data_IF_630668104028
#
_entry.id   IF_630668104028
#
_cell.length_a   1.000
_cell.length_b   1.000
_cell.length_c   1.000
_cell.angle_alpha   90.00
_cell.angle_beta   90.00
_cell.angle_gamma   90.00
#
_symmetry.space_group_name_H-M   'P 1'
#
loop_
_entity.id
_entity.type
_entity.pdbx_description
1 polymer ?
#
# COMPACT_ATOMS: atom_id res chain seq x y z
N UNK A 1 -9.98 25.79 0.21
CA UNK A 1 -11.14 26.08 -1.60
C UNK A 1 -9.90 24.85 -2.05
N UNK A 2 -11.75 24.00 -2.29
CA UNK A 2 -11.03 22.59 -3.00
C UNK A 2 -10.30 22.86 -4.74
N UNK A 3 -8.59 22.44 -4.58
CA UNK A 3 -8.35 23.20 -6.18
C UNK A 3 -8.92 22.32 -7.03
N UNK A 4 -9.53 22.58 -7.98
CA UNK A 4 -10.00 22.24 -9.52
C UNK A 4 -8.95 20.96 -9.98
N UNK A 5 -7.72 20.76 -9.77
CA UNK A 5 -6.79 20.39 -10.57
C UNK A 5 -6.81 18.62 -9.58
N UNK A 6 -7.14 18.85 -8.16
CA UNK A 6 -7.23 17.85 -7.15
C UNK A 6 -8.19 16.98 -7.34
N UNK A 7 -9.61 17.53 -8.04
CA UNK A 7 -10.85 16.93 -7.86
C UNK A 7 -10.60 16.11 -8.82
N UNK A 8 -10.39 16.40 -10.48
CA UNK A 8 -10.28 16.39 -11.93
C UNK A 8 -9.08 14.90 -11.61
N UNK A 9 -7.97 15.00 -10.82
CA UNK A 9 -6.67 13.52 -10.76
C UNK A 9 -7.64 12.67 -9.89
N UNK A 10 -8.00 13.06 -9.01
CA UNK A 10 -8.35 11.83 -8.46
C UNK A 10 -9.84 10.90 -8.97
N UNK A 11 -10.82 12.07 -9.53
CA UNK A 11 -12.22 11.39 -10.31
C UNK A 11 -11.08 10.64 -11.67
N UNK A 12 -10.40 10.89 -12.72
CA UNK A 12 -9.38 10.48 -13.45
C UNK A 12 -8.86 8.59 -13.16
N UNK A 13 -8.42 8.93 -11.63
CA UNK A 13 -7.34 7.95 -10.79
C UNK A 13 -8.71 6.62 -10.65
N UNK A 14 -9.51 7.00 -10.12
CA UNK A 14 -10.69 6.25 -9.57
C UNK A 14 -11.48 5.71 -10.81
N UNK A 15 -11.75 6.83 -11.88
CA UNK A 15 -12.44 5.98 -13.06
C UNK A 15 -11.41 4.48 -13.85
N UNK A 16 -10.16 4.86 -13.88
CA UNK A 16 -9.01 4.19 -13.87
C UNK A 16 -9.00 2.98 -13.38
N UNK A 17 -9.03 2.75 -12.18
CA UNK A 17 -9.14 1.75 -11.10
C UNK A 17 -10.34 1.07 -11.46
N UNK A 18 -11.54 1.40 -11.57
CA UNK A 18 -12.80 0.97 -12.05
C UNK A 18 -13.08 0.76 -13.52
N UNK A 19 -12.29 0.92 -14.18
CA UNK A 19 -12.23 0.51 -15.79
C UNK A 19 -10.80 -0.88 -15.62
N UNK A 20 -10.17 -0.93 -15.10
CA UNK A 20 -8.80 -1.52 -15.13
C UNK A 20 -10.08 -3.16 -14.29
N UNK A 21 -10.19 -2.95 -13.13
CA UNK A 21 -11.21 -3.70 -12.57
C UNK A 21 -12.29 -4.56 -13.31
N UNK A 22 -12.85 -3.85 -14.31
CA UNK A 22 -14.39 -4.01 -14.51
C UNK A 22 -13.75 -5.28 -16.04
N UNK A 23 -12.59 -5.28 -16.50
CA UNK A 23 -11.83 -5.57 -17.79
C UNK A 23 -11.19 -6.52 -16.77
N UNK A 24 -10.94 -6.83 -15.62
CA UNK A 24 -10.21 -7.87 -15.13
C UNK A 24 -9.49 -9.15 -15.70
N UNK A 25 -8.59 -8.67 -16.84
CA UNK A 25 -7.73 -9.33 -17.66
C UNK A 25 -6.11 -9.30 -16.77
N UNK A 26 -5.86 -10.46 -16.99
CA UNK A 26 -4.19 -10.59 -16.64
C UNK A 26 -3.16 -9.86 -16.93
N UNK A 27 -3.33 -9.71 -18.22
CA UNK A 27 -1.96 -9.07 -19.12
C UNK A 27 -2.17 -7.40 -18.58
N UNK A 28 -3.36 -7.30 -18.13
CA UNK A 28 -3.71 -5.43 -18.19
C UNK A 28 -3.38 -5.33 -17.15
N UNK A 29 -3.44 -6.07 -15.82
CA UNK A 29 -3.19 -5.89 -14.48
C UNK A 29 -1.88 -6.13 -13.95
N UNK A 30 -1.46 -7.05 -14.90
CA UNK A 30 0.54 -7.29 -14.99
C UNK A 30 0.94 -6.13 -15.50
N UNK A 31 0.87 -5.47 -16.32
CA UNK A 31 1.67 -4.13 -16.84
C UNK A 31 1.01 -3.01 -16.13
N UNK A 32 -0.33 -2.64 -15.26
CA UNK A 32 -0.50 -1.82 -14.07
C UNK A 32 0.24 -2.15 -13.02
N UNK A 33 0.54 -3.27 -12.53
CA UNK A 33 1.45 -4.12 -11.29
C UNK A 33 2.71 -3.66 -11.85
N UNK A 34 3.24 -4.28 -12.84
CA UNK A 34 4.64 -3.64 -13.49
C UNK A 34 5.00 -1.92 -13.23
N UNK A 35 4.09 -1.70 -13.75
CA UNK A 35 4.26 0.09 -14.11
C UNK A 35 4.00 0.77 -12.21
N UNK A 36 3.38 0.13 -11.46
CA UNK A 36 3.12 0.14 -10.00
C UNK A 36 4.51 -0.01 -9.51
N UNK A 37 4.79 -1.10 -9.29
CA UNK A 37 6.03 -1.86 -8.89
C UNK A 37 7.36 -1.00 -9.58
N UNK A 38 7.11 -0.69 -10.67
CA UNK A 38 9.02 0.70 -11.32
C UNK A 38 8.50 1.63 -10.43
N UNK A 39 7.52 2.58 -10.70
CA UNK A 39 7.42 3.67 -10.27
C UNK A 39 7.88 3.81 -9.14
N UNK A 40 6.59 3.19 -7.90
CA UNK A 40 7.24 3.69 -6.35
C UNK A 40 8.47 2.95 -6.33
N UNK A 41 9.25 1.76 -6.52
CA UNK A 41 10.98 2.02 -6.75
C UNK A 41 11.56 3.12 -6.72
N UNK A 42 11.08 3.28 -8.36
CA UNK A 42 12.22 4.83 -8.36
C UNK A 42 11.79 5.90 -7.73
N UNK A 43 10.59 6.62 -6.87
CA UNK A 43 10.76 7.28 -6.00
C UNK A 43 11.19 6.61 -4.51
N UNK A 44 10.90 5.86 -4.18
CA UNK A 44 11.82 5.23 -2.86
C UNK A 44 12.99 5.67 -3.28
N UNK A 45 13.84 5.06 -4.21
CA UNK A 45 15.35 5.41 -4.18
C UNK A 45 15.53 6.84 -4.19
N UNK A 46 14.80 7.86 -4.51
CA UNK A 46 14.87 9.37 -4.14
C UNK A 46 15.12 9.64 -2.48
N UNK A 47 13.71 8.87 -1.83
CA UNK A 47 13.52 8.96 -0.48
C UNK A 47 14.46 8.63 0.39
N UNK A 48 15.16 6.88 -0.25
CA UNK A 48 16.14 6.74 1.10
C UNK A 48 17.54 7.55 0.31
N UNK A 49 17.60 7.91 -0.66
CA UNK A 49 19.20 8.33 -0.96
C UNK A 49 20.03 7.12 -1.82
N UNK A 50 19.26 6.75 -2.42
CA UNK A 50 19.97 5.13 -3.35
C UNK A 50 19.75 5.21 -4.54
N UNK A 51 20.59 6.15 -5.53
CA UNK A 51 20.45 6.09 -6.68
C UNK A 51 20.79 4.97 -7.44
N UNK A 52 21.83 4.36 -7.15
CA UNK A 52 22.62 3.45 -7.61
C UNK A 52 22.05 2.44 -7.84
N UNK A 53 21.23 1.50 -7.10
CA UNK A 53 20.19 0.27 -6.61
C UNK A 53 19.17 -0.36 -7.93
N UNK A 54 19.75 -1.61 -8.45
CA UNK A 54 19.11 -1.86 -9.87
C UNK A 54 18.03 -2.53 -9.28
N UNK A 55 17.07 -2.27 -9.78
CA UNK A 55 16.00 -2.92 -10.04
C UNK A 55 15.09 -4.38 -10.70
N UNK A 56 16.20 -4.62 -11.14
CA UNK A 56 16.74 -5.76 -12.06
C UNK A 56 16.23 -7.22 -11.08
N UNK A 57 16.73 -7.59 -9.98
CA UNK A 57 15.74 -8.52 -9.09
C UNK A 57 14.53 -8.22 -8.94
N UNK A 58 14.06 -7.47 -8.41
CA UNK A 58 12.41 -7.01 -8.36
C UNK A 58 12.16 -7.58 -9.57
N UNK A 59 12.09 -6.85 -10.91
CA UNK A 59 11.21 -7.15 -11.83
C UNK A 59 11.25 -8.70 -12.33
N UNK A 60 12.67 -9.77 -12.01
CA UNK A 60 12.88 -10.85 -12.25
C UNK A 60 12.11 -11.75 -11.34
N UNK A 61 11.93 -11.36 -10.06
CA UNK A 61 11.23 -12.15 -8.98
C UNK A 61 9.26 -11.64 -9.45
N UNK A 62 9.03 -10.03 -9.88
CA UNK A 62 7.88 -10.08 -10.59
C UNK A 62 7.42 -10.68 -11.38
N UNK A 63 8.70 -10.76 -12.54
CA UNK A 63 7.85 -12.15 -13.42
C UNK A 63 7.94 -13.53 -13.16
N UNK A 64 9.18 -13.62 -12.72
CA UNK A 64 9.55 -15.49 -12.23
C UNK A 64 7.91 -15.72 -11.17
N UNK A 65 7.72 -14.83 -10.58
CA UNK A 65 6.70 -14.78 -9.06
C UNK A 65 4.88 -14.85 -9.76
N UNK A 66 4.86 -14.16 -11.10
CA UNK A 66 3.72 -13.71 -11.88
C UNK A 66 3.33 -15.25 -12.39
N UNK A 67 4.41 -15.77 -13.22
CA UNK A 67 4.48 -17.16 -13.59
C UNK A 67 4.14 -18.36 -13.01
N UNK A 68 4.38 -17.91 -11.78
CA UNK A 68 3.91 -19.44 -10.65
C UNK A 68 3.01 -18.75 -10.14
N UNK A 69 2.21 -18.14 -9.91
CA UNK A 69 0.99 -17.48 -8.96
C UNK A 69 1.94 -17.63 -7.70
N UNK A 70 3.17 -17.16 -7.47
CA UNK A 70 3.73 -16.80 -6.42
C UNK A 70 4.95 -15.73 -6.09
N UNK A 71 4.43 -15.02 -6.58
CA UNK A 71 4.76 -12.88 -6.47
C UNK A 71 5.68 -12.92 -5.23
N UNK A 72 4.92 -12.68 -3.64
CA UNK A 72 5.36 -12.80 -2.76
C UNK A 72 6.47 -13.48 -2.42
N UNK A 73 6.38 -14.36 -2.55
CA UNK A 73 7.68 -15.40 -1.99
C UNK A 73 9.01 -15.25 -3.11
N UNK A 74 8.46 -15.06 -4.71
CA UNK A 74 9.68 -14.31 -5.07
C UNK A 74 10.29 -13.30 -4.71
N UNK A 75 9.47 -12.16 -4.61
CA UNK A 75 9.90 -11.23 -3.66
C UNK A 75 10.88 -11.12 -2.61
N UNK A 76 9.95 -12.54 -1.55
CA UNK A 76 11.01 -12.22 -0.32
C UNK A 76 12.62 -12.91 -0.93
N UNK A 77 12.40 -14.09 -1.53
CA UNK A 77 13.79 -14.66 -2.36
C UNK A 77 14.72 -13.62 -3.11
N UNK A 78 14.15 -12.34 -3.57
CA UNK A 78 15.19 -11.22 -4.23
C UNK A 78 15.57 -10.58 -3.01
N UNK A 79 14.12 -10.11 -1.99
CA UNK A 79 15.29 -9.35 -1.36
C UNK A 79 16.39 -10.34 0.03
N UNK A 80 16.28 -11.47 -0.12
CA UNK A 80 17.10 -12.71 0.96
C UNK A 80 18.44 -12.36 -0.42
N UNK A 81 18.70 -12.38 -1.35
CA UNK A 81 19.67 -12.66 -2.66
C UNK A 81 20.22 -11.02 -2.13
N UNK A 82 19.50 -10.35 -2.19
CA UNK A 82 19.91 -8.90 -2.19
C UNK A 82 21.07 -8.93 -0.52
N UNK A 83 20.60 -8.92 0.11
CA UNK A 83 20.85 -9.01 1.46
C UNK A 83 22.01 -9.90 1.73
N UNK A 84 21.46 -11.15 1.15
CA UNK A 84 23.38 -12.00 0.79
C UNK A 84 24.73 -11.37 0.16
N UNK A 85 23.89 -10.53 -0.83
CA UNK A 85 24.98 -9.83 -2.08
C UNK A 85 25.86 -8.83 -0.39
N UNK A 86 24.49 -8.16 -0.59
CA UNK A 86 24.87 -6.67 0.45
C UNK A 86 26.13 -7.51 1.77
N UNK A 87 26.02 -8.01 2.73
CA UNK A 87 26.53 -8.82 3.87
C UNK A 87 27.61 -9.32 2.85
N UNK A 88 27.90 -10.58 1.73
CA UNK A 88 29.23 -10.53 1.13
C UNK A 88 30.47 -9.62 0.82
N UNK A 89 29.76 -8.90 0.11
CA UNK A 89 30.54 -7.22 -0.25
C UNK A 89 30.72 -6.55 1.19
N UNK A 90 30.18 -6.71 2.42
CA UNK A 90 30.57 -6.07 3.49
C UNK A 90 29.88 -4.28 3.43
N UNK A 91 28.95 -4.46 2.54
CA UNK A 91 28.36 -3.22 2.36
C UNK A 91 27.19 -2.90 3.32
N UNK A 92 26.57 -1.41 3.11
CA UNK A 92 25.44 -0.70 3.80
C UNK A 92 24.47 -1.95 3.87
N UNK A 93 23.26 -2.26 4.71
CA UNK A 93 22.00 -3.03 4.54
C UNK A 93 20.80 -1.83 3.99
N UNK A 94 20.96 -0.79 3.96
CA UNK A 94 20.12 0.54 3.92
C UNK A 94 19.41 0.11 2.49
N UNK A 95 19.95 -0.61 1.34
CA UNK A 95 19.69 -0.36 0.11
C UNK A 95 18.51 -1.99 0.20
N UNK A 96 18.77 -2.80 1.29
CA UNK A 96 17.51 -3.51 1.12
C UNK A 96 16.10 -3.03 1.91
N UNK A 97 16.25 -1.56 2.44
CA UNK A 97 14.71 -0.56 2.70
C UNK A 97 14.01 -0.53 1.60
N UNK A 98 14.60 -0.56 0.15
CA UNK A 98 13.60 -0.29 -0.80
C UNK A 98 12.74 -1.52 -1.08
N UNK A 99 13.68 -2.82 -1.15
CA UNK A 99 12.89 -3.95 -1.10
C UNK A 99 11.54 -4.32 -0.02
N UNK A 100 12.36 -4.05 0.94
CA UNK A 100 11.41 -3.92 2.16
C UNK A 100 9.92 -2.91 2.14
N UNK A 101 10.25 -1.92 1.47
CA UNK A 101 9.09 -0.84 1.42
C UNK A 101 9.63 0.13 0.35
N UNK A 102 9.02 0.16 -0.72
CA UNK A 102 7.90 -0.24 -1.08
C UNK A 102 7.15 -1.72 -1.71
N UNK A 103 8.30 -2.42 -2.35
CA UNK A 103 8.35 -3.71 -3.21
C UNK A 103 7.82 -4.41 -3.17
N UNK A 104 8.40 -5.11 -1.78
CA UNK A 104 7.48 -6.22 -0.70
C UNK A 104 5.71 -6.12 -1.04
N UNK A 105 5.93 -4.81 -0.22
CA UNK A 105 4.38 -4.42 -0.11
C UNK A 105 3.28 -4.62 -1.41
N UNK A 106 3.84 -4.25 -2.81
CA UNK A 106 2.98 -4.18 -4.26
C UNK A 106 3.51 -5.94 -4.41
N UNK A 107 4.15 -6.47 -4.29
CA UNK A 107 3.85 -7.48 -4.92
C UNK A 107 3.25 -8.54 -3.53
N UNK A 108 2.70 -8.23 -2.61
CA UNK A 108 1.72 -9.11 -1.84
C UNK A 108 0.14 -8.39 -2.18
N UNK A 109 -0.14 -6.98 -3.01
CA UNK A 109 -0.97 -6.57 -3.45
C UNK A 109 -0.91 -7.50 -4.97
N UNK A 110 -0.35 -7.79 -5.26
CA UNK A 110 -0.10 -8.32 -6.64
C UNK A 110 -0.60 -9.81 -5.86
N UNK A 111 0.05 -10.80 -5.30
CA UNK A 111 -0.72 -11.59 -4.45
C UNK A 111 -1.61 -11.83 -4.52
N UNK A 112 -2.27 -10.40 -3.19
CA UNK A 112 -4.15 -11.13 -3.30
C UNK A 112 -4.56 -10.90 -4.73
N UNK A 113 -4.33 -10.11 -5.91
CA UNK A 113 -4.82 -10.31 -6.77
C UNK A 113 -5.14 -12.02 -7.62
N UNK A 114 -3.82 -12.57 -7.47
CA UNK A 114 -3.25 -13.81 -8.47
C UNK A 114 -4.19 -14.81 -7.31
N UNK A 115 -4.44 -14.66 -5.86
CA UNK A 115 -5.14 -15.53 -5.56
C UNK A 115 -6.60 -15.62 -5.11
N UNK A 116 -6.91 -14.01 -4.82
CA UNK A 116 -8.38 -13.69 -4.52
C UNK A 116 -8.93 -12.87 -6.23
N UNK A 117 -8.48 -12.59 -6.92
CA UNK A 117 -9.30 -11.89 -7.59
C UNK A 117 -8.98 -10.35 -7.36
N UNK A 118 -9.88 -9.59 -8.55
CA UNK A 118 -9.80 -8.37 -8.24
C UNK A 118 -10.93 -7.83 -7.14
N UNK A 119 -12.25 -8.53 -6.67
CA UNK A 119 -12.77 -8.20 -5.79
C UNK A 119 -11.91 -8.32 -4.37
N UNK A 120 -11.18 -9.11 -4.42
CA UNK A 120 -10.41 -8.63 -2.58
C UNK A 120 -9.35 -7.38 -2.88
N UNK A 121 -8.81 -6.86 -4.20
CA UNK A 121 -8.38 -5.47 -4.81
C UNK A 121 -9.30 -4.66 -4.10
N UNK A 122 -10.15 -4.44 -4.07
CA UNK A 122 -11.50 -3.62 -3.99
C UNK A 122 -12.17 -3.48 -2.66
N UNK A 123 -12.12 -4.42 -1.92
CA UNK A 123 -12.27 -5.00 -0.70
C UNK A 123 -11.41 -4.25 -0.10
N UNK A 124 -9.81 -4.36 0.03
CA UNK A 124 -8.53 -3.65 0.23
C UNK A 124 -8.71 -2.41 0.70
N UNK A 125 -8.90 -1.89 -0.54
CA UNK A 125 -9.13 -0.18 -1.23
C UNK A 125 -10.82 0.37 -0.49
N UNK A 126 -11.30 -0.64 -0.23
CA UNK A 126 -12.88 0.06 0.59
C UNK A 126 -12.49 0.28 1.92
N UNK A 127 -12.03 -0.84 2.42
CA UNK A 127 -11.71 -0.90 4.02
C UNK A 127 -10.65 0.49 4.41
N UNK A 128 -9.36 0.20 3.69
CA UNK A 128 -8.51 1.65 3.74
C UNK A 128 -9.36 2.97 3.79
N UNK A 129 -9.90 2.54 2.74
CA UNK A 129 -10.78 4.10 2.62
C UNK A 129 -11.98 5.11 3.73
N UNK A 130 -12.30 3.61 4.08
CA UNK A 130 -13.40 3.66 5.14
C UNK A 130 -12.84 4.05 6.67
N UNK A 131 -11.73 3.49 6.66
CA UNK A 131 -10.66 3.72 7.89
C UNK A 131 -10.18 5.29 7.88
N UNK A 132 -9.78 5.70 7.13
CA UNK A 132 -9.23 7.01 6.62
C UNK A 132 -10.56 7.99 6.81
N UNK A 133 -11.59 7.94 6.20
CA UNK A 133 -13.11 8.21 6.52
C UNK A 133 -13.30 8.51 8.15
N UNK A 134 -13.79 7.28 8.45
CA UNK A 134 -13.79 7.73 9.74
C UNK A 134 -12.81 7.64 10.64
N UNK A 135 -11.66 8.14 10.54
CA UNK A 135 -10.41 8.66 11.47
C UNK A 135 -10.35 10.12 11.29
N UNK A 136 -10.46 10.64 9.83
CA UNK A 136 -10.93 11.92 9.99
C UNK A 136 -12.26 12.60 10.26
N UNK A 137 -13.75 11.74 10.34
CA UNK A 137 -14.95 12.36 11.13
C UNK A 137 -14.60 12.32 12.65
N UNK A 138 -14.25 11.27 12.98
CA UNK A 138 -14.68 10.90 14.70
C UNK A 138 -13.48 12.15 15.05
N UNK A 139 -11.94 11.98 14.48
CA UNK A 139 -10.63 12.37 14.99
C UNK A 139 -11.14 14.54 15.14
N UNK A 140 -11.94 14.53 14.45
CA UNK A 140 -12.28 16.50 13.93
C UNK A 140 -13.27 16.62 15.13
N UNK A 141 -14.50 15.48 15.27
CA UNK A 141 -15.60 15.43 16.47
C UNK A 141 -15.39 15.53 17.54
N UNK A 142 -14.31 14.56 18.16
CA UNK A 142 -14.19 14.25 19.27
C UNK A 142 -12.30 14.05 19.46
N UNK A 143 -11.45 14.37 18.90
CA UNK A 143 -10.24 14.54 18.78
C UNK A 143 -9.57 15.08 20.15
N UNK A 144 -8.83 14.43 21.06
CA UNK A 144 -8.20 15.31 22.47
C UNK A 144 -6.85 14.33 22.64
N UNK A 145 -7.00 13.19 22.49
CA UNK A 145 -5.22 12.91 22.41
C UNK A 145 -4.68 12.38 21.32
N UNK A 146 -3.61 13.28 20.96
CA UNK A 146 -2.65 12.99 19.83
C UNK A 146 -1.70 11.54 19.91
N UNK A 147 -2.27 10.63 18.89
CA UNK A 147 -2.00 9.06 18.46
C UNK A 147 0.07 9.71 18.05
N UNK A 148 0.47 10.27 17.39
CA UNK A 148 1.75 9.83 16.77
C UNK A 148 2.57 11.07 16.81
N UNK A 149 3.49 11.61 17.21
CA UNK A 149 5.24 12.62 17.22
C UNK A 149 5.03 12.71 15.81
N UNK A 150 4.67 11.88 14.96
CA UNK A 150 5.34 12.16 13.67
C UNK A 150 4.12 12.75 12.85
N UNK A 151 2.73 12.64 13.10
CA UNK A 151 1.46 12.98 12.96
C UNK A 151 0.63 13.56 13.49
N UNK A 152 1.19 14.50 14.26
CA UNK A 152 0.04 15.25 15.46
C UNK A 152 -1.29 15.93 15.25
N UNK A 153 -1.65 15.50 13.73
CA UNK A 153 -2.87 15.85 13.27
C UNK A 153 -3.94 14.55 13.55
N UNK A 154 -3.19 13.33 14.27
CA UNK A 154 -3.70 11.99 14.24
C UNK A 154 -4.15 11.67 15.63
N UNK A 155 -5.52 11.51 16.12
CA UNK A 155 -5.77 11.38 17.17
C UNK A 155 -6.16 10.12 17.82
N UNK A 156 -6.30 9.50 18.76
CA UNK A 156 -6.26 8.11 19.11
C UNK A 156 -8.15 7.98 19.06
N UNK A 157 -8.74 8.83 19.50
CA UNK A 157 -10.02 8.63 18.97
C UNK A 157 -10.63 8.80 18.06
N UNK A 158 -10.02 9.19 16.82
CA UNK A 158 -10.19 9.29 15.26
C UNK A 158 -9.50 7.64 14.71
N UNK A 159 -8.13 7.10 15.08
CA UNK A 159 -7.60 5.82 14.85
C UNK A 159 -8.73 4.49 15.39
N UNK A 160 -9.32 4.85 16.60
CA UNK A 160 -10.59 3.93 17.18
C UNK A 160 -11.74 4.05 16.10
N UNK A 161 -12.21 5.08 16.10
CA UNK A 161 -12.85 5.69 15.17
C UNK A 161 -13.37 5.04 13.72
N UNK A 162 -11.73 4.98 12.85
CA UNK A 162 -11.42 4.71 11.89
C UNK A 162 -11.48 2.87 11.67
N UNK A 163 -10.78 2.38 12.96
CA UNK A 163 -10.83 0.74 12.79
C UNK A 163 -12.31 0.42 12.99
N UNK A 164 -13.51 0.69 13.63
CA UNK A 164 -14.87 0.48 14.29
C UNK A 164 -15.52 0.80 12.57
N UNK A 165 -14.78 1.86 11.80
CA UNK A 165 -16.33 1.89 10.13
C UNK A 165 -15.62 0.72 9.61
N UNK A 166 -14.35 1.10 9.22
CA UNK A 166 -13.36 0.32 8.35
C UNK A 166 -13.47 -1.43 8.72
N UNK A 167 -14.21 -2.12 9.81
CA UNK A 167 -14.50 -3.15 10.45
C UNK A 167 -16.03 -3.49 10.44
N UNK A 168 -16.60 -2.60 10.11
CA UNK A 168 -18.28 -2.62 10.18
C UNK A 168 -18.35 -2.53 8.69
N UNK A 169 -17.79 -1.32 7.70
CA UNK A 169 -17.98 -1.19 6.35
C UNK A 169 -17.51 -2.80 5.32
N UNK A 170 -16.40 -2.71 5.81
CA UNK A 170 -15.53 -4.23 5.37
C UNK A 170 -16.22 -5.61 5.28
N UNK A 171 -16.77 -5.82 7.05
CA UNK A 171 -17.75 -6.82 6.80
C UNK A 171 -18.66 -6.84 6.19
N UNK A 172 -19.39 -5.56 6.00
CA UNK A 172 -20.80 -5.74 4.92
C UNK A 172 -20.27 -6.04 3.70
N UNK A 173 -18.78 -5.89 3.62
CA UNK A 173 -19.13 -6.13 1.75
C UNK A 173 -17.89 -7.54 2.17
N UNK A 174 -17.52 -8.10 2.96
CA UNK A 174 -16.89 -8.92 2.69
C UNK A 174 -17.68 -10.10 2.86
N UNK A 175 -18.97 -10.17 3.59
CA UNK A 175 -20.03 -11.24 3.25
C UNK A 175 -20.43 -12.02 2.30
N UNK A 176 -20.41 -10.75 1.35
CA UNK A 176 -21.02 -11.20 -0.45
C UNK A 176 -20.49 -12.37 -0.47
N UNK A 177 -18.67 -12.81 -0.27
CA UNK A 177 -17.96 -13.49 -0.80
C UNK A 177 -17.35 -14.66 0.43
N UNK A 178 -17.18 -13.95 1.54
CA UNK A 178 -16.46 -14.90 2.35
C UNK A 178 -17.47 -14.56 3.56
N UNK A 179 -16.89 -16.08 4.69
CA UNK A 179 -18.14 -16.19 5.97
C UNK A 179 -17.57 -14.63 6.93
N UNK A 180 -18.88 -14.42 7.60
CA UNK A 180 -18.64 -13.23 8.30
C UNK A 180 -17.90 -13.09 9.37
N UNK A 181 -17.14 -14.21 9.80
CA UNK A 181 -16.27 -14.07 10.56
C UNK A 181 -14.53 -13.88 10.14
N UNK A 182 -14.57 -14.61 8.79
CA UNK A 182 -13.48 -14.09 8.37
C UNK A 182 -13.87 -12.71 7.62
N UNK A 183 -14.37 -12.56 7.39
CA UNK A 183 -14.45 -10.70 7.11
C UNK A 183 -14.71 -9.70 8.11
N UNK A 184 -14.76 -10.07 9.01
CA UNK A 184 -14.81 -9.31 10.24
C UNK A 184 -13.42 -9.31 10.64
N UNK A 185 -12.76 -9.99 10.71
CA UNK A 185 -11.41 -10.65 11.02
C UNK A 185 -10.06 -9.59 10.25
N UNK A 186 -10.64 -10.21 8.93
CA UNK A 186 -9.90 -9.33 7.65
C UNK A 186 -9.77 -8.04 7.66
N UNK A 187 -11.29 -7.54 7.62
CA UNK A 187 -11.49 -6.34 7.68
C UNK A 187 -10.78 -5.22 8.90
N UNK A 188 -11.11 -5.95 10.33
CA UNK A 188 -10.13 -5.36 11.58
C UNK A 188 -8.55 -5.21 11.16
N UNK A 189 -7.93 -6.20 10.77
CA UNK A 189 -6.37 -6.26 11.01
C UNK A 189 -6.19 -5.39 9.57
N UNK A 190 -6.81 -5.84 8.54
CA UNK A 190 -6.39 -4.65 7.27
C UNK A 190 -6.42 -3.14 7.87
N UNK A 191 -7.61 -2.75 9.08
CA UNK A 191 -7.41 -1.60 8.75
C UNK A 191 -6.30 -0.86 10.44
N UNK A 192 -6.18 -2.21 10.56
CA UNK A 192 -4.68 -1.82 12.09
C UNK A 192 -3.62 -1.52 11.05
N UNK A 193 -3.47 -2.60 10.38
CA UNK A 193 -2.09 -2.52 9.29
C UNK A 193 -2.09 -0.79 8.46
N UNK A 194 -3.57 -0.59 7.79
CA UNK A 194 -3.82 0.10 7.10
C UNK A 194 -2.94 1.95 7.93
N UNK A 195 -3.32 1.97 8.75
CA UNK A 195 -2.70 3.03 9.90
C UNK A 195 -1.43 2.80 9.98
N UNK A 196 -1.03 1.42 10.44
CA UNK A 196 0.34 1.32 10.46
C UNK A 196 1.37 1.76 9.49
N UNK A 197 0.87 1.23 8.00
CA UNK A 197 1.53 1.79 6.70
C UNK A 197 1.47 3.35 6.41
N UNK A 198 0.41 4.27 6.44
CA UNK A 198 0.53 5.24 6.69
C UNK A 198 1.00 6.27 7.61
N UNK A 199 1.65 5.62 8.85
CA UNK A 199 2.68 6.17 9.74
C UNK A 199 3.81 6.13 9.15
N UNK A 200 4.32 4.46 8.57
CA UNK A 200 5.86 4.27 8.14
C UNK A 200 5.81 4.87 7.22
N UNK A 201 4.78 5.16 6.18
CA UNK A 201 5.42 6.38 5.05
C UNK A 201 5.51 7.91 5.39
N UNK A 202 4.74 8.25 6.84
CA UNK A 202 5.13 9.55 7.37
C UNK A 202 6.02 9.40 7.25
N UNK A 203 6.54 8.74 8.17
CA UNK A 203 8.29 8.97 9.13
C UNK A 203 8.94 8.92 8.18
N UNK A 204 9.14 7.85 7.11
CA UNK A 204 9.90 7.75 6.00
C UNK A 204 10.33 9.28 5.24
N UNK A 205 8.98 9.93 4.71
CA UNK A 205 8.73 11.50 4.74
C UNK A 205 9.80 12.23 5.29
N UNK A 206 9.58 12.19 6.54
CA UNK A 206 10.31 12.95 7.29
C UNK A 206 11.71 12.93 7.75
N UNK A 207 11.86 11.76 7.48
CA UNK A 207 13.55 11.29 7.96
C UNK A 207 14.04 11.89 6.53
N UNK A 208 13.45 11.49 5.20
CA UNK A 208 14.04 12.47 4.08
C UNK A 208 14.22 13.80 4.31
N UNK A 209 13.05 14.29 4.88
CA UNK A 209 13.34 15.87 4.95
C UNK A 209 12.30 16.56 3.70
N UNK A 210 11.16 15.82 3.13
CA UNK A 210 10.32 15.97 2.45
C UNK A 210 8.74 15.60 3.01
N UNK A 211 8.19 16.58 2.19
CA UNK A 211 6.16 16.01 2.23
C UNK A 211 5.97 15.52 1.89
N UNK A 212 6.29 15.53 0.46
CA UNK A 212 5.51 14.56 -0.26
C UNK A 212 6.60 13.11 -1.14
N UNK A 213 6.34 12.44 -1.42
CA UNK A 213 7.14 11.34 -2.19
C UNK A 213 8.13 11.46 -3.28
N UNK A 214 7.20 12.45 -3.97
CA UNK A 214 7.16 12.53 -5.25
C UNK A 214 6.40 13.49 -5.88
N UNK A 215 6.35 14.12 -7.28
CA UNK A 215 6.22 14.91 -7.65
C UNK A 215 4.86 14.67 -9.00
N UNK A 216 4.95 13.12 -9.24
CA UNK A 216 4.31 12.26 -10.35
C UNK A 216 2.93 12.73 -10.32
N UNK A 217 2.08 12.88 -9.67
CA UNK A 217 0.51 13.06 -10.21
C UNK A 217 0.11 14.22 -9.80
N UNK A 218 -0.08 15.43 -10.52
CA UNK A 218 -0.18 16.57 -10.53
C UNK A 218 -1.59 16.91 -9.19
N UNK A 219 -0.87 17.87 -8.41
CA UNK A 219 -1.55 18.12 -7.11
C UNK A 219 -1.61 17.02 -5.97
N UNK A 220 -1.46 15.52 -6.35
CA UNK A 220 -1.24 14.53 -5.07
C UNK A 220 0.24 14.01 -4.73
N UNK A 221 1.49 14.12 -5.28
CA UNK A 221 2.77 13.80 -4.95
C UNK A 221 2.66 12.61 -5.77
N UNK A 222 3.84 11.85 -5.12
CA UNK A 222 4.11 10.53 -5.89
C UNK A 222 3.28 9.50 -5.72
N UNK A 223 3.52 8.49 -6.69
CA UNK A 223 2.86 6.97 -6.23
C UNK A 223 2.48 6.14 -5.09
N UNK A 224 3.31 6.76 -4.38
CA UNK A 224 3.95 5.93 -2.92
C UNK A 224 2.73 6.77 -2.31
N UNK A 225 2.83 7.62 -1.77
CA UNK A 225 1.90 8.81 -1.30
C UNK A 225 -0.10 8.63 -1.42
N UNK A 226 -0.08 7.88 -2.04
CA UNK A 226 -1.57 6.81 -2.71
C UNK A 226 -1.52 5.71 -2.15
N UNK A 227 -0.73 5.02 -1.95
CA UNK A 227 -0.83 3.50 -1.72
C UNK A 227 0.09 3.09 -0.18
N UNK A 228 0.44 4.29 0.41
CA UNK A 228 0.90 4.27 1.78
C UNK A 228 0.15 3.66 2.36
N UNK A 229 -1.33 3.55 2.48
CA UNK A 229 -1.89 2.56 3.47
C UNK A 229 -2.55 1.23 2.98
N UNK A 230 -2.33 1.20 1.87
CA UNK A 230 -2.88 0.01 0.86
C UNK A 230 -1.71 -1.14 1.12
N UNK A 231 -0.58 -0.63 0.88
CA UNK A 231 0.01 -1.56 1.05
C UNK A 231 1.37 -2.12 1.60
N UNK A 232 0.95 -1.74 2.88
CA UNK A 232 1.57 -2.70 4.22
C UNK A 232 0.22 -3.44 4.40
N UNK A 233 -0.95 -3.07 4.35
CA UNK A 233 -2.91 -3.78 4.66
C UNK A 233 -2.46 -5.09 3.78
N UNK A 234 -2.25 -5.08 2.33
CA UNK A 234 -2.14 -5.97 1.61
C UNK A 234 -1.17 -7.81 2.44
N UNK A 235 -0.26 -7.45 3.27
CA UNK A 235 0.08 -8.98 3.67
C UNK A 235 -1.16 -9.19 4.66
N UNK A 236 -1.96 -8.77 5.13
CA UNK A 236 -3.38 -9.20 6.24
C UNK A 236 -3.94 -9.69 5.09
N UNK A 237 -4.14 -9.70 4.14
CA UNK A 237 -5.21 -9.99 3.21
C UNK A 237 -4.32 -11.69 2.55
N UNK A 238 -3.14 -11.59 2.50
CA UNK A 238 -2.07 -12.70 1.64
C UNK A 238 -2.21 -13.59 3.16
N UNK A 239 -2.16 -12.97 4.02
CA UNK A 239 -2.29 -13.90 5.59
C UNK A 239 -3.61 -14.71 5.79
N UNK A 240 -4.65 -14.06 5.31
CA UNK A 240 -5.83 -14.56 6.04
C UNK A 240 -6.76 -14.96 4.73
N UNK A 241 -6.82 -14.62 3.38
CA UNK A 241 -7.51 -15.56 2.64
C UNK A 241 -6.94 -16.63 1.91
#
# INVERSE_FOLDING_TARGET
MFNTTRIISALVMIGAIIIIALIDQFFINFIVFAVLLYLSFSEAKKLFALENISIIPLAIAFILGSLSHKALLFGILALLLVVGYLVYKKASLKPALIYIYPSLPILALWQVYLDQGMFALFWLIIIVAACDSGAYFIGKLMGKTPFSPTSPNKTLEGVIGGLICASIIGTILGVFVYSFWLSLFCSFFVAIFAVIGDLLESYFKREAGVKDSGDLIPGHGGVLDRIDAVIIAAFVMVALL
#
